data_IF_870306432312
#
_entry.id   IF_870306432312
#
_cell.length_a   1.000
_cell.length_b   1.000
_cell.length_c   1.000
_cell.angle_alpha   90.00
_cell.angle_beta   90.00
_cell.angle_gamma   90.00
#
_symmetry.space_group_name_H-M   'P 1'
#
loop_
_entity.id
_entity.type
_entity.pdbx_description
1 polymer ?
#
# COMPACT_ATOMS: atom_id res chain seq x y z
N UNK A 1 5.43 -12.78 -2.66
CA UNK A 1 4.34 -12.61 -2.40
C UNK A 1 3.46 -11.05 -2.90
N UNK A 2 1.98 -11.50 -3.55
CA UNK A 2 1.47 -10.19 -4.08
C UNK A 2 0.17 -10.08 -2.99
N UNK A 3 -0.19 -9.15 -2.41
CA UNK A 3 -0.84 -7.97 -1.65
C UNK A 3 -2.06 -6.99 -1.54
N UNK A 4 -3.14 -7.55 -1.90
CA UNK A 4 -4.19 -7.03 -2.01
C UNK A 4 -5.13 -6.14 -0.65
N UNK A 5 -5.45 -4.97 -0.67
CA UNK A 5 -5.94 -4.49 0.48
C UNK A 5 -7.19 -3.90 -0.36
N UNK A 6 -7.90 -4.44 0.35
CA UNK A 6 -9.43 -4.25 -0.13
C UNK A 6 -10.33 -4.72 0.81
N UNK A 7 -11.74 -4.19 1.12
CA UNK A 7 -12.64 -4.28 1.97
C UNK A 7 -13.73 -5.04 1.17
N UNK A 8 -13.78 -5.21 -0.10
CA UNK A 8 -15.01 -5.41 -0.85
C UNK A 8 -14.89 -5.98 -2.26
N UNK A 9 -13.97 -5.73 -3.04
CA UNK A 9 -13.44 -6.37 -4.66
C UNK A 9 -13.40 -7.42 -4.13
N UNK A 10 -13.56 -8.54 -5.25
CA UNK A 10 -12.99 -10.07 -5.06
C UNK A 10 -11.08 -9.81 -5.36
N UNK A 11 -10.59 -10.81 -4.70
CA UNK A 11 -9.29 -10.82 -4.53
C UNK A 11 -9.00 -11.91 -5.90
N UNK A 12 -7.62 -10.92 -7.36
CA UNK A 12 -7.25 -11.30 -8.33
C UNK A 12 -6.47 -12.77 -7.28
N UNK A 13 -6.86 -13.68 -8.26
CA UNK A 13 -6.27 -15.10 -8.54
C UNK A 13 -4.62 -15.07 -8.59
N UNK A 14 -4.05 -15.61 -7.63
CA UNK A 14 -2.92 -15.26 -6.56
C UNK A 14 -2.27 -14.19 -6.17
N UNK A 15 -3.25 -13.44 -5.49
CA UNK A 15 -2.77 -12.55 -4.65
C UNK A 15 -3.76 -12.68 -3.28
N UNK A 16 -3.09 -12.10 -2.30
CA UNK A 16 -2.89 -12.41 -0.66
C UNK A 16 -4.03 -10.92 -0.41
N UNK A 17 -5.18 -11.18 -0.22
CA UNK A 17 -5.71 -10.22 0.95
C UNK A 17 -5.68 -10.05 2.35
N UNK A 18 -5.82 -8.44 2.20
CA UNK A 18 -5.55 -8.04 3.56
C UNK A 18 -6.95 -6.76 3.78
N UNK A 19 -7.12 -6.72 5.10
CA UNK A 19 -8.22 -6.16 4.77
C UNK A 19 -8.48 -4.61 5.37
N UNK A 20 -7.33 -4.15 6.20
CA UNK A 20 -6.55 -3.52 6.89
C UNK A 20 -5.18 -3.20 6.67
N UNK A 21 -4.50 -1.50 6.52
CA UNK A 21 -3.39 -1.23 6.71
C UNK A 21 -2.47 -2.12 7.44
N UNK A 22 -2.62 -2.29 9.07
CA UNK A 22 -1.78 -2.99 9.64
C UNK A 22 -1.49 -4.23 9.30
N UNK A 23 -2.59 -5.12 8.80
CA UNK A 23 -2.27 -6.01 8.14
C UNK A 23 -1.19 -6.10 7.10
N UNK A 24 -1.65 -5.22 6.11
CA UNK A 24 -0.35 -4.92 5.00
C UNK A 24 0.84 -4.45 5.14
N UNK A 25 0.73 -3.58 6.31
CA UNK A 25 1.86 -3.30 7.07
C UNK A 25 3.01 -4.30 7.88
N UNK A 26 2.66 -5.38 8.58
CA UNK A 26 2.96 -6.36 8.89
C UNK A 26 3.60 -7.57 8.13
N UNK A 27 2.52 -7.42 6.91
CA UNK A 27 3.84 -8.53 5.50
C UNK A 27 4.66 -7.43 5.12
N UNK A 28 4.63 -6.49 5.03
CA UNK A 28 5.74 -5.72 4.37
C UNK A 28 7.12 -6.02 4.98
N UNK A 29 6.83 -5.99 6.59
CA UNK A 29 7.67 -5.81 6.96
C UNK A 29 8.63 -7.23 7.30
N UNK A 30 7.76 -8.05 6.73
CA UNK A 30 8.66 -10.10 6.28
C UNK A 30 9.78 -9.79 5.36
N UNK A 31 9.65 -8.60 4.36
CA UNK A 31 10.62 -8.34 3.40
C UNK A 31 9.88 -9.32 2.04
N UNK A 32 9.00 -10.02 1.98
CA UNK A 32 8.46 -11.36 1.14
C UNK A 32 7.50 -10.45 -0.02
N UNK A 33 7.15 -9.33 0.37
CA UNK A 33 5.81 -8.84 -0.64
C UNK A 33 6.68 -8.23 -1.97
N UNK A 34 6.69 -8.34 -2.97
CA UNK A 34 6.90 -8.08 -4.01
C UNK A 34 6.04 -7.06 -4.96
N UNK A 35 5.03 -7.14 -5.04
CA UNK A 35 3.77 -6.45 -5.50
C UNK A 35 2.90 -5.81 -3.89
N UNK A 36 2.31 -4.73 -4.57
CA UNK A 36 0.89 -4.83 -3.69
C UNK A 36 -0.18 -3.29 -4.21
N UNK A 37 -1.43 -3.96 -4.01
CA UNK A 37 -2.50 -3.04 -4.74
C UNK A 37 -3.44 -2.91 -3.54
N UNK A 38 -3.25 -1.07 -3.40
CA UNK A 38 -4.24 -0.64 -2.49
C UNK A 38 -5.34 -0.23 -2.55
N UNK A 39 -6.37 -0.11 -2.38
CA UNK A 39 -7.43 0.84 -2.01
C UNK A 39 -7.59 1.96 -1.02
N UNK A 40 -8.13 3.08 -0.65
CA UNK A 40 -8.10 3.92 -0.16
C UNK A 40 -9.06 3.49 1.02
N UNK A 41 -10.09 3.28 0.54
CA UNK A 41 -11.71 3.19 1.77
C UNK A 41 -11.74 1.87 2.00
N UNK A 42 -11.62 1.63 3.20
CA UNK A 42 -11.91 0.31 3.64
C UNK A 42 -13.12 0.01 4.49
N UNK A 43 -13.85 0.89 4.37
CA UNK A 43 -15.32 1.00 5.32
C UNK A 43 -15.09 1.82 6.78
N UNK A 44 -14.26 1.84 7.20
CA UNK A 44 -14.05 2.71 8.22
C UNK A 44 -12.44 3.25 8.56
N UNK A 45 -12.48 4.94 8.44
CA UNK A 45 -11.71 5.48 8.12
C UNK A 45 -10.92 6.13 9.37
N UNK A 46 -11.33 5.77 11.06
CA UNK A 46 -10.62 5.34 12.33
C UNK A 46 -9.83 4.47 11.94
N UNK A 47 -10.14 3.24 11.72
CA UNK A 47 -9.50 2.23 11.18
C UNK A 47 -7.59 2.14 10.17
N UNK A 48 -8.05 3.19 9.82
CA UNK A 48 -7.00 3.57 8.65
C UNK A 48 -7.51 3.45 7.03
N UNK A 49 -6.76 3.84 6.53
CA UNK A 49 -6.67 3.62 4.73
C UNK A 49 -5.53 3.32 3.76
N UNK A 50 -5.72 3.11 2.84
CA UNK A 50 -4.82 2.51 2.00
C UNK A 50 -3.44 3.81 1.95
N UNK A 51 -3.76 4.95 2.33
CA UNK A 51 -2.62 5.85 2.36
C UNK A 51 -1.92 5.92 3.02
N UNK A 52 -2.73 5.18 4.78
CA UNK A 52 -1.47 4.78 5.62
C UNK A 52 -0.52 3.78 5.38
N UNK A 53 -0.67 3.32 4.87
CA UNK A 53 0.33 2.36 3.87
C UNK A 53 1.59 2.79 3.61
N UNK A 54 0.99 3.68 2.24
CA UNK A 54 2.07 4.91 1.32
C UNK A 54 3.41 5.53 2.37
N UNK A 55 2.27 5.95 3.32
CA UNK A 55 3.20 6.84 4.44
C UNK A 55 4.00 6.06 5.08
N UNK A 56 3.78 4.48 5.50
CA UNK A 56 4.64 3.61 6.36
C UNK A 56 5.56 3.37 5.47
N UNK A 57 5.36 2.92 3.98
CA UNK A 57 6.09 2.78 2.98
C UNK A 57 7.50 3.84 2.75
N UNK A 58 6.85 5.14 2.72
CA UNK A 58 7.63 5.97 2.95
C UNK A 58 8.65 6.86 3.44
N UNK A 59 8.47 6.07 4.64
CA UNK A 59 9.32 6.54 5.88
C UNK A 59 9.96 5.37 6.41
N UNK A 60 9.45 4.30 6.01
CA UNK A 60 10.91 3.13 5.99
C UNK A 60 11.75 3.07 5.29
N UNK A 61 11.51 3.46 3.77
CA UNK A 61 12.71 3.81 2.89
C UNK A 61 13.45 5.14 3.49
N UNK A 62 12.73 5.78 4.07
CA UNK A 62 13.99 7.11 4.16
C UNK A 62 14.63 6.69 5.41
N UNK A 63 14.37 6.29 6.95
CA UNK A 63 14.37 5.86 8.04
C UNK A 63 15.66 4.56 7.93
N UNK A 64 15.28 3.57 7.02
CA UNK A 64 15.61 2.36 7.13
C UNK A 64 16.40 1.80 5.77
N UNK A 65 16.39 2.20 4.52
CA UNK A 65 16.72 2.23 3.59
C UNK A 65 15.77 0.56 2.91
N UNK A 66 14.57 0.44 3.29
CA UNK A 66 13.25 -0.19 3.20
C UNK A 66 13.41 -0.18 1.59
N UNK A 67 13.77 -1.22 0.65
CA UNK A 67 13.30 -1.83 -0.63
C UNK A 67 11.84 -1.95 -0.75
N UNK A 68 11.20 -0.90 -1.71
CA UNK A 68 9.61 -0.98 -1.51
C UNK A 68 9.30 -2.30 -2.52
N UNK A 69 8.24 -2.84 -2.65
CA UNK A 69 7.57 -3.41 -3.72
C UNK A 69 7.11 -2.88 -4.84
N UNK A 70 6.47 -2.79 -5.58
CA UNK A 70 5.98 -2.46 -7.05
C UNK A 70 4.34 -2.03 -6.13
N UNK A 71 3.81 -0.91 -5.77
CA UNK A 71 2.85 -0.17 -5.91
C UNK A 71 1.91 0.12 -7.23
N UNK A 72 0.31 -0.18 -6.64
CA UNK A 72 -0.91 -0.06 -7.28
C UNK A 72 -1.45 0.68 -7.16
N UNK A 73 -2.57 1.30 -7.36
CA UNK A 73 -3.51 2.04 -6.90
C UNK A 73 -4.85 1.96 -7.16
N UNK A 74 -5.50 1.32 -6.50
CA UNK A 74 -7.15 0.31 -7.07
C UNK A 74 -8.15 1.31 -6.60
N UNK A 75 -8.20 2.40 -6.02
CA UNK A 75 -9.43 3.39 -5.15
C UNK A 75 -10.40 3.99 -6.31
N UNK A 76 -11.68 3.76 -6.26
CA UNK A 76 -13.10 4.28 -6.77
C UNK A 76 -12.93 5.85 -6.11
N UNK A 77 -12.07 6.19 -5.05
CA UNK A 77 -12.13 7.38 -4.50
C UNK A 77 -11.32 8.39 -5.61
N UNK A 78 -11.36 8.87 -6.69
CA UNK A 78 -10.79 9.52 -7.38
C UNK A 78 -9.53 10.67 -6.58
N UNK A 79 -10.09 11.88 -6.33
CA UNK A 79 -8.98 12.44 -5.26
C UNK A 79 -7.92 11.84 -4.55
N UNK A 80 -8.24 11.29 -3.53
CA UNK A 80 -7.85 9.84 -2.96
C UNK A 80 -6.72 8.98 -3.57
N UNK A 81 -7.24 8.44 -4.62
CA UNK A 81 -6.34 8.19 -5.76
C UNK A 81 -5.02 8.79 -6.03
N UNK A 82 -5.12 9.71 -6.67
CA UNK A 82 -4.63 10.83 -7.04
C UNK A 82 -3.42 11.46 -5.85
N UNK A 83 -3.92 11.59 -4.60
CA UNK A 83 -3.05 11.42 -3.62
C UNK A 83 -2.19 10.73 -3.16
N UNK A 84 -2.55 9.01 -3.76
CA UNK A 84 -1.94 7.89 -3.52
C UNK A 84 -0.84 7.64 -4.15
N UNK A 85 -1.24 8.03 -5.73
CA UNK A 85 -0.22 8.23 -6.82
C UNK A 85 1.01 8.81 -6.33
N UNK A 86 0.44 10.16 -5.73
CA UNK A 86 1.77 11.17 -5.83
C UNK A 86 2.75 10.70 -4.58
N UNK A 87 2.39 9.79 -3.33
CA UNK A 87 3.09 9.01 -2.57
C UNK A 87 3.71 8.33 -3.28
N UNK A 88 3.50 7.47 -4.12
CA UNK A 88 4.00 6.29 -5.26
C UNK A 88 5.07 6.92 -5.77
N UNK A 89 5.17 8.01 -6.48
CA UNK A 89 6.24 8.81 -6.74
C UNK A 89 7.35 8.98 -5.98
N UNK A 90 6.52 9.93 -4.86
CA UNK A 90 7.72 10.07 -3.44
C UNK A 90 8.45 8.87 -3.49
N UNK A 91 8.12 7.69 -2.85
CA UNK A 91 8.69 6.83 -2.58
C UNK A 91 9.62 6.08 -3.66
N UNK A 92 8.93 6.10 -4.61
CA UNK A 92 10.11 6.16 -6.14
C UNK A 92 11.50 6.07 -6.07
N UNK A 93 11.27 8.08 -6.19
CA UNK A 93 12.33 8.77 -6.33
C UNK A 93 13.50 8.65 -4.60
N UNK A 94 12.98 8.07 -3.87
CA UNK A 94 13.70 8.41 -2.16
C UNK A 94 14.44 6.71 -2.58
N UNK A 95 13.54 5.83 -3.00
CA UNK A 95 14.13 4.53 -3.40
C UNK A 95 15.19 4.43 -4.36
N UNK A 96 15.45 5.60 -4.96
CA UNK A 96 16.63 5.63 -6.46
C UNK A 96 17.99 6.20 -5.68
N UNK A 97 17.98 6.94 -4.80
CA UNK A 97 19.12 7.48 -4.01
C UNK A 97 20.46 6.57 -3.43
#
# INVERSE_FOLDING_TARGET
>A
MRVFLDDERPTPEGWHRVYWPEEAIQLLETGAVEEISLDHDLGDDTHGTGYDVILWIEEAVVVRGFKPPHICVHSANSSAADKMRAGVQTIQRLARR
#
